data_IF_652173715643
#
_entry.id   IF_652173715643
#
_cell.length_a   1.000
_cell.length_b   1.000
_cell.length_c   1.000
_cell.angle_alpha   90.00
_cell.angle_beta   90.00
_cell.angle_gamma   90.00
#
_symmetry.space_group_name_H-M   'P 1'
#
loop_
_entity.id
_entity.type
_entity.pdbx_description
1 polymer ?
#
# COMPACT_ATOMS: atom_id res chain seq x y z
N UNK A 1 -11.89 37.75 11.84
CA UNK A 1 -11.51 37.24 10.39
C UNK A 1 -12.78 37.58 9.65
N UNK A 2 -12.11 37.63 8.32
CA UNK A 2 -13.09 37.11 7.03
C UNK A 2 -12.72 36.22 6.30
N UNK A 3 -14.12 35.85 5.85
CA UNK A 3 -14.49 34.43 4.40
C UNK A 3 -12.76 34.59 3.96
N UNK A 4 -12.45 35.78 2.99
CA UNK A 4 -11.42 35.83 2.58
C UNK A 4 -10.52 35.05 3.44
N UNK A 5 -10.14 35.49 4.40
CA UNK A 5 -8.74 34.75 4.82
C UNK A 5 -9.34 33.02 5.45
N UNK A 6 -10.33 32.51 5.49
CA UNK A 6 -10.87 31.58 5.85
C UNK A 6 -10.54 30.64 4.29
N UNK A 7 -10.74 31.34 2.98
CA UNK A 7 -10.43 31.05 1.88
C UNK A 7 -8.83 30.33 1.45
N UNK A 8 -8.37 31.43 1.88
CA UNK A 8 -6.93 31.53 1.79
C UNK A 8 -5.99 30.33 2.50
N UNK A 9 -6.82 29.67 3.70
CA UNK A 9 -6.41 28.50 4.32
C UNK A 9 -6.24 27.20 3.55
N UNK A 10 -6.76 27.07 2.41
CA UNK A 10 -6.51 26.16 1.48
C UNK A 10 -5.51 26.65 0.29
N UNK A 11 -4.59 26.18 0.19
CA UNK A 11 -3.73 26.05 -1.01
C UNK A 11 -4.41 25.65 -2.54
N UNK A 12 -4.39 26.72 -3.59
CA UNK A 12 -4.87 26.42 -4.73
C UNK A 12 -4.31 25.64 -5.59
N UNK A 13 -2.53 25.34 -5.37
CA UNK A 13 -1.91 24.37 -5.58
C UNK A 13 -0.72 23.88 -5.02
N UNK A 14 0.24 22.80 -4.81
CA UNK A 14 0.96 22.51 -4.59
C UNK A 14 0.87 20.98 -4.30
N UNK A 15 2.21 20.28 -3.74
CA UNK A 15 2.28 18.65 -3.21
C UNK A 15 1.57 18.57 -2.18
N UNK A 16 1.77 17.48 -1.75
CA UNK A 16 0.92 16.80 -0.45
C UNK A 16 1.61 17.67 0.83
N UNK A 17 2.96 17.86 0.66
CA UNK A 17 3.49 17.96 2.06
C UNK A 17 3.03 20.05 2.58
N UNK A 18 2.87 20.48 1.22
CA UNK A 18 2.13 21.64 0.91
C UNK A 18 0.64 22.00 1.48
N UNK A 19 0.08 20.79 1.32
CA UNK A 19 -1.69 20.42 1.57
C UNK A 19 -1.61 20.15 3.52
N UNK A 20 -0.55 19.19 3.48
CA UNK A 20 -0.45 18.90 5.18
C UNK A 20 -0.24 20.06 6.51
N UNK A 21 0.83 21.21 5.13
CA UNK A 21 1.03 21.94 6.34
C UNK A 21 -0.49 22.96 6.19
N UNK A 22 -1.45 22.96 5.20
CA UNK A 22 -2.14 23.75 5.44
C UNK A 22 -3.61 23.28 6.46
N UNK A 23 -3.49 22.15 5.86
CA UNK A 23 -4.31 21.17 7.13
C UNK A 23 -3.76 21.45 8.71
N UNK A 24 -2.85 21.22 9.25
CA UNK A 24 -2.14 21.91 10.50
C UNK A 24 -2.67 23.05 10.40
N UNK A 25 -2.53 24.21 9.82
CA UNK A 25 -2.75 25.82 9.54
C UNK A 25 -3.89 25.86 10.02
N UNK A 26 -4.90 24.98 9.40
CA UNK A 26 -5.99 25.34 9.20
C UNK A 26 -7.17 24.51 10.95
N UNK A 27 -6.01 23.52 11.04
CA UNK A 27 -6.81 22.96 12.31
C UNK A 27 -6.55 23.82 13.60
N UNK A 28 -5.19 24.45 13.66
CA UNK A 28 -4.63 25.55 14.39
C UNK A 28 -6.01 26.70 15.15
N UNK A 29 -5.85 26.96 13.17
CA UNK A 29 -6.82 28.35 13.58
C UNK A 29 -8.50 28.00 13.98
N UNK A 30 -8.83 27.39 13.46
CA UNK A 30 -9.80 26.60 13.84
C UNK A 30 -10.02 26.30 15.88
N UNK A 31 -8.93 25.90 16.12
CA UNK A 31 -8.21 25.44 17.74
C UNK A 31 -8.81 27.65 18.34
N UNK A 32 -7.75 28.08 18.18
CA UNK A 32 -7.92 29.51 18.19
C UNK A 32 -9.20 30.31 18.23
N UNK A 33 -9.90 29.45 17.48
CA UNK A 33 -11.57 30.41 17.32
C UNK A 33 -12.30 30.17 18.48
N UNK A 34 -12.27 28.69 18.34
CA UNK A 34 -12.40 28.20 19.54
C UNK A 34 -12.62 28.47 20.79
N UNK A 35 -11.06 28.53 21.24
CA UNK A 35 -10.76 29.49 22.79
C UNK A 35 -11.20 30.59 22.53
N UNK A 36 -11.52 31.42 21.28
CA UNK A 36 -11.77 33.45 21.67
C UNK A 36 -12.83 32.86 21.77
N UNK A 37 -14.24 32.21 21.16
CA UNK A 37 -15.13 31.79 21.68
C UNK A 37 -15.57 31.63 23.31
N UNK A 38 -14.76 30.59 23.56
CA UNK A 38 -14.83 30.09 25.52
C UNK A 38 -14.74 31.51 26.24
N UNK A 39 -13.33 32.20 25.65
CA UNK A 39 -12.72 32.84 26.56
C UNK A 39 -14.14 34.47 26.49
N UNK A 40 -14.83 34.92 25.25
CA UNK A 40 -15.50 35.58 25.44
C UNK A 40 -17.07 34.94 26.16
N UNK A 41 -17.21 34.05 25.93
CA UNK A 41 -18.48 33.57 27.13
C UNK A 41 -17.98 32.98 28.81
N UNK A 42 -16.88 33.21 28.66
CA UNK A 42 -16.01 33.38 30.25
C UNK A 42 -16.43 34.84 30.84
N UNK A 43 -15.49 35.88 30.15
CA UNK A 43 -15.89 37.04 30.32
C UNK A 43 -17.21 37.74 30.05
N UNK A 44 -18.20 37.33 29.41
CA UNK A 44 -19.52 37.69 29.32
C UNK A 44 -20.23 37.05 31.10
N UNK A 45 -20.32 35.54 31.31
CA UNK A 45 -20.56 35.83 32.60
C UNK A 45 -19.91 35.86 33.48
N UNK A 46 -18.78 36.40 33.71
CA UNK A 46 -18.18 37.20 34.70
C UNK A 46 -18.61 38.47 34.81
N UNK A 47 -19.03 38.89 33.80
CA UNK A 47 -19.59 40.16 33.77
C UNK A 47 -21.30 40.63 33.72
N UNK A 48 -22.11 39.15 34.54
CA UNK A 48 -23.38 39.91 34.36
C UNK A 48 -23.76 40.29 35.22
N UNK A 49 -22.86 40.76 36.33
CA UNK A 49 -23.66 41.87 37.91
C UNK A 49 -22.73 43.34 37.32
N UNK A 50 -21.67 43.53 36.15
CA UNK A 50 -20.82 44.67 36.15
C UNK A 50 -20.67 45.11 35.27
N UNK A 51 -21.52 44.65 33.86
CA UNK A 51 -21.40 44.98 32.47
C UNK A 51 -22.38 45.50 32.15
N UNK A 52 -22.59 46.40 31.52
CA UNK A 52 -23.50 47.22 30.73
C UNK A 52 -24.06 46.15 29.73
N UNK A 53 -26.02 46.18 29.40
CA UNK A 53 -26.36 45.32 28.17
C UNK A 53 -25.67 45.16 26.91
N UNK A 54 -24.76 46.48 26.29
CA UNK A 54 -24.43 46.52 25.79
C UNK A 54 -22.60 46.03 25.44
N UNK A 55 -22.48 45.91 26.07
CA UNK A 55 -20.94 45.16 26.18
C UNK A 55 -21.25 43.78 26.23
N UNK A 56 -22.52 43.23 27.22
CA UNK A 56 -22.87 42.00 27.00
C UNK A 56 -23.27 41.40 25.70
N UNK A 57 -24.17 42.12 25.13
CA UNK A 57 -24.30 42.20 23.64
C UNK A 57 -23.42 42.05 22.74
N UNK A 58 -22.23 42.78 22.80
CA UNK A 58 -20.99 42.56 22.14
C UNK A 58 -19.92 41.24 22.31
N UNK A 59 -19.76 40.66 23.34
CA UNK A 59 -19.50 39.45 23.61
C UNK A 59 -20.08 38.17 23.41
N UNK A 60 -21.41 38.45 23.26
CA UNK A 60 -22.04 37.59 22.88
C UNK A 60 -22.08 37.53 20.71
N UNK A 61 -22.08 38.68 20.52
CA UNK A 61 -21.60 38.71 19.10
C UNK A 61 -20.14 38.10 18.58
N UNK A 62 -19.00 38.49 19.38
CA UNK A 62 -17.72 37.92 19.43
C UNK A 62 -17.51 36.35 19.52
N UNK A 63 -18.76 35.74 20.19
CA UNK A 63 -18.40 34.41 21.00
C UNK A 63 -19.55 33.91 19.58
N UNK A 64 -20.60 34.13 19.08
CA UNK A 64 -21.00 34.01 17.81
C UNK A 64 -20.07 33.79 16.56
N UNK A 65 -20.06 34.98 16.13
CA UNK A 65 -18.61 35.73 15.08
C UNK A 65 -17.68 34.30 15.48
N UNK A 66 -16.78 34.44 16.28
CA UNK A 66 -15.77 33.17 16.33
C UNK A 66 -16.02 31.98 15.68
N UNK A 67 -17.42 30.95 16.52
CA UNK A 67 -17.77 30.13 16.01
C UNK A 67 -18.46 29.78 15.32
N UNK A 68 -19.20 31.00 14.15
CA UNK A 68 -19.49 30.81 12.80
C UNK A 68 -18.23 30.50 11.65
N UNK A 69 -17.15 31.15 12.37
CA UNK A 69 -15.89 31.16 11.94
C UNK A 69 -15.21 29.67 11.84
N UNK A 70 -15.16 29.39 13.52
CA UNK A 70 -14.51 28.23 13.25
C UNK A 70 -15.20 26.56 12.68
N UNK A 71 -17.03 27.22 12.40
CA UNK A 71 -17.73 26.02 11.75
C UNK A 71 -17.25 25.92 10.21
N UNK A 72 -16.60 27.19 9.69
CA UNK A 72 -16.29 27.67 8.36
C UNK A 72 -14.96 26.81 8.05
N UNK A 73 -13.96 26.79 9.28
CA UNK A 73 -12.99 26.15 8.82
C UNK A 73 -12.89 24.97 9.40
N UNK A 74 -14.14 24.49 9.96
CA UNK A 74 -13.96 22.69 9.82
C UNK A 74 -14.90 22.25 8.59
N UNK A 75 -15.82 23.26 7.78
CA UNK A 75 -16.35 22.71 6.63
C UNK A 75 -14.93 22.76 5.32
N UNK A 76 -13.94 23.34 5.84
CA UNK A 76 -12.89 23.37 4.72
C UNK A 76 -12.15 21.95 4.81
N UNK A 77 -12.03 21.79 6.14
CA UNK A 77 -11.21 20.41 6.17
C UNK A 77 -10.95 19.07 5.04
N UNK A 78 -12.17 18.83 5.28
CA UNK A 78 -12.37 17.38 4.16
C UNK A 78 -11.72 17.99 2.65
N UNK A 79 -12.45 19.74 2.22
CA UNK A 79 -11.49 19.63 0.55
C UNK A 79 -10.14 19.70 0.78
N UNK A 80 -9.70 20.15 2.25
CA UNK A 80 -8.01 20.03 1.81
C UNK A 80 -7.53 18.59 2.06
N UNK A 81 -8.20 17.33 2.69
CA UNK A 81 -7.92 16.36 2.54
C UNK A 81 -7.94 15.54 1.67
N UNK A 82 -9.02 16.27 0.58
CA UNK A 82 -9.36 15.54 -1.18
C UNK A 82 -7.89 15.61 -1.97
N UNK A 83 -8.17 17.30 -1.66
CA UNK A 83 -6.99 18.07 -2.59
C UNK A 83 -5.52 17.53 -1.70
N UNK A 84 -5.50 17.11 -0.39
CA UNK A 84 -3.97 16.68 -0.33
C UNK A 84 -3.98 14.65 -1.01
N UNK A 85 -4.93 13.96 -0.67
CA UNK A 85 -5.17 12.46 -1.67
C UNK A 85 -4.82 12.74 -3.12
N UNK A 86 -5.75 13.72 -3.67
CA UNK A 86 -5.53 13.91 -5.43
C UNK A 86 -3.36 14.30 -5.58
N UNK A 87 -2.83 15.19 -4.61
CA UNK A 87 -1.57 15.55 -4.84
C UNK A 87 -0.76 14.23 -4.61
N UNK A 88 -0.75 13.63 -3.87
CA UNK A 88 0.11 12.29 -3.38
C UNK A 88 -0.17 11.08 -4.79
N UNK A 89 -1.44 11.48 -5.30
CA UNK A 89 -1.60 10.62 -5.80
C UNK A 89 -1.32 10.60 -7.55
N UNK A 90 -1.22 12.25 -7.48
CA UNK A 90 0.02 12.26 -8.83
C UNK A 90 1.48 12.79 -8.98
N UNK A 91 1.77 12.51 -7.75
CA UNK A 91 3.47 12.23 -7.11
C UNK A 91 3.69 11.37 -7.05
N UNK A 92 2.72 9.99 -7.05
CA UNK A 92 3.01 8.40 -6.94
C UNK A 92 2.65 8.00 -8.82
N UNK A 93 2.01 8.49 -9.06
CA UNK A 93 2.16 8.17 -11.02
C UNK A 93 3.10 9.01 -11.50
N UNK A 94 3.71 10.32 -11.20
CA UNK A 94 5.01 10.71 -11.47
C UNK A 94 6.30 10.20 -11.42
N UNK A 95 6.46 9.27 -10.13
CA UNK A 95 7.39 8.60 -9.96
C UNK A 95 7.38 7.01 -10.65
N UNK A 96 6.50 6.49 -10.92
CA UNK A 96 6.02 5.38 -11.35
C UNK A 96 6.34 5.72 -13.01
N UNK A 97 5.62 6.42 -13.77
CA UNK A 97 6.13 7.38 -14.97
C UNK A 97 7.57 7.12 -15.09
N UNK A 98 8.33 7.89 -14.56
CA UNK A 98 9.72 8.12 -14.49
C UNK A 98 10.78 6.83 -14.24
N UNK A 99 9.80 5.81 -13.68
CA UNK A 99 10.91 4.69 -13.71
C UNK A 99 10.52 3.62 -14.80
N UNK A 100 9.44 3.81 -15.44
CA UNK A 100 9.11 3.17 -16.61
C UNK A 100 9.96 2.73 -17.98
N UNK A 101 10.92 3.88 -18.32
CA UNK A 101 11.58 3.81 -19.15
C UNK A 101 13.25 2.60 -18.48
N UNK A 102 13.25 2.85 -17.30
CA UNK A 102 14.07 1.85 -17.04
C UNK A 102 13.83 0.12 -17.11
N UNK A 103 12.65 -0.16 -16.98
CA UNK A 103 11.80 -1.34 -16.66
C UNK A 103 11.56 -1.56 -18.11
N UNK A 104 11.52 -0.63 -19.42
CA UNK A 104 11.13 -0.73 -20.54
C UNK A 104 12.63 -1.51 -21.30
N UNK A 105 13.62 -0.53 -20.68
CA UNK A 105 14.91 -1.02 -21.60
C UNK A 105 15.28 -2.24 -20.52
N UNK A 106 15.42 -2.72 -19.87
CA UNK A 106 15.72 -4.07 -19.10
C UNK A 106 14.57 -5.43 -19.71
N UNK A 107 13.21 -4.99 -19.80
CA UNK A 107 12.68 -5.67 -20.27
C UNK A 107 13.68 -5.76 -22.30
N UNK A 108 13.63 -4.93 -22.89
CA UNK A 108 13.72 -5.10 -23.99
C UNK A 108 15.41 -5.93 -24.34
N UNK A 109 16.14 -5.40 -23.11
CA UNK A 109 17.55 -6.37 -22.92
C UNK A 109 17.41 -7.69 -23.45
N UNK A 110 16.14 -8.24 -22.07
CA UNK A 110 15.94 -9.53 -21.61
C UNK A 110 15.31 -10.14 -23.12
N UNK A 111 14.61 -9.81 -23.61
CA UNK A 111 14.31 -10.05 -24.76
C UNK A 111 15.28 -10.61 -26.26
N UNK A 112 15.82 -9.70 -26.15
CA UNK A 112 17.22 -9.51 -27.11
C UNK A 112 17.82 -10.56 -26.88
N UNK A 113 18.30 -10.80 -25.64
CA UNK A 113 18.91 -12.14 -24.73
C UNK A 113 18.52 -13.42 -25.01
N UNK A 114 17.22 -13.33 -24.93
CA UNK A 114 16.61 -14.48 -25.48
C UNK A 114 16.49 -14.96 -26.59
N UNK A 115 16.23 -14.13 -27.41
CA UNK A 115 16.35 -14.15 -28.90
C UNK A 115 17.14 -14.86 -29.35
N UNK A 116 18.51 -14.53 -28.66
CA UNK A 116 19.88 -14.87 -29.09
C UNK A 116 20.81 -16.25 -28.48
N UNK A 117 19.87 -16.81 -27.93
CA UNK A 117 20.30 -17.62 -27.13
C UNK A 117 19.14 -19.11 -26.69
N UNK A 118 18.59 -19.55 -28.00
CA UNK A 118 17.30 -20.37 -28.00
C UNK A 118 17.62 -21.64 -27.84
N UNK A 119 18.26 -21.87 -28.41
CA UNK A 119 18.80 -23.79 -28.87
C UNK A 119 19.33 -24.01 -27.33
N UNK A 120 20.35 -23.61 -26.61
CA UNK A 120 20.74 -23.98 -25.47
C UNK A 120 20.55 -23.60 -24.31
N UNK A 121 19.32 -22.89 -23.99
CA UNK A 121 18.18 -23.11 -23.03
C UNK A 121 17.27 -23.52 -23.20
N UNK A 122 16.94 -24.08 -24.37
CA UNK A 122 16.21 -25.15 -24.17
C UNK A 122 16.28 -26.49 -24.37
N UNK A 123 17.27 -26.81 -24.62
CA UNK A 123 18.11 -28.10 -24.55
C UNK A 123 18.35 -28.65 -22.69
N UNK A 124 18.98 -27.22 -21.96
CA UNK A 124 18.95 -27.68 -20.82
C UNK A 124 17.96 -27.63 -19.94
N UNK A 125 16.86 -27.03 -20.22
CA UNK A 125 15.58 -26.91 -19.94
C UNK A 125 14.77 -28.20 -20.09
N UNK A 126 15.17 -28.76 -21.40
CA UNK A 126 14.54 -30.32 -21.41
C UNK A 126 14.87 -31.75 -20.86
N UNK A 127 16.35 -31.45 -21.02
CA UNK A 127 17.32 -32.41 -20.09
C UNK A 127 17.07 -32.16 -18.49
N UNK A 128 16.62 -31.32 -17.63
CA UNK A 128 16.25 -31.47 -16.83
C UNK A 128 14.83 -31.67 -16.13
N UNK A 129 14.07 -31.44 -17.03
CA UNK A 129 12.72 -31.98 -17.20
C UNK A 129 12.83 -33.48 -17.22
N UNK A 130 13.58 -34.19 -17.98
CA UNK A 130 13.57 -35.76 -18.77
C UNK A 130 14.38 -36.38 -17.25
N UNK A 131 15.21 -35.87 -16.37
CA UNK A 131 15.98 -36.08 -15.33
C UNK A 131 15.04 -36.27 -14.07
N UNK A 132 14.14 -35.12 -14.07
CA UNK A 132 13.19 -35.01 -13.21
C UNK A 132 11.65 -36.39 -13.31
N UNK A 133 11.46 -36.33 -14.56
CA UNK A 133 10.62 -37.67 -15.00
C UNK A 133 10.81 -38.65 -14.52
N UNK A 134 12.19 -39.04 -14.86
CA UNK A 134 13.16 -40.04 -14.79
C UNK A 134 13.36 -40.87 -13.40
N UNK A 135 13.73 -40.06 -12.59
CA UNK A 135 13.55 -39.75 -11.10
C UNK A 135 12.28 -40.21 -10.42
N UNK A 136 11.23 -39.54 -10.80
CA UNK A 136 10.05 -39.93 -9.88
C UNK A 136 9.33 -41.06 -10.71
N UNK A 137 10.17 -41.69 -11.59
CA UNK A 137 9.51 -43.18 -12.53
C UNK A 137 10.22 -43.89 -12.12
N UNK A 138 11.59 -43.67 -11.08
CA UNK A 138 12.33 -44.64 -10.47
C UNK A 138 12.27 -44.82 -8.76
N UNK A 139 11.28 -43.76 -8.53
CA UNK A 139 10.93 -43.78 -7.07
C UNK A 139 9.59 -44.61 -7.26
N UNK A 140 8.69 -44.05 -7.79
CA UNK A 140 7.23 -45.00 -7.85
C UNK A 140 7.70 -46.60 -8.66
N UNK A 141 8.20 -47.20 -9.17
CA UNK A 141 8.89 -48.73 -9.21
C UNK A 141 9.58 -49.11 -7.86
N UNK A 142 10.36 -48.55 -7.37
CA UNK A 142 10.80 -48.50 -5.70
C UNK A 142 9.90 -48.43 -4.71
N UNK A 143 8.86 -48.24 -4.95
CA UNK A 143 8.18 -47.86 -3.63
C UNK A 143 6.73 -49.26 -3.86
N UNK A 144 6.55 -49.78 -5.46
CA UNK A 144 5.93 -50.49 -6.21
C UNK A 144 6.84 -52.25 -5.53
N UNK A 145 7.92 -52.06 -5.65
CA UNK A 145 9.11 -53.17 -5.07
C UNK A 145 8.69 -53.38 -3.46
N UNK A 146 9.22 -52.26 -2.43
CA UNK A 146 8.88 -51.86 -1.10
C UNK A 146 7.75 -52.98 -1.24
N UNK A 147 6.35 -52.33 -1.02
CA UNK A 147 5.02 -53.19 -1.10
C UNK A 147 4.86 -54.28 -1.32
N UNK A 148 5.58 -54.73 -2.42
CA UNK A 148 5.61 -55.82 -3.06
C UNK A 148 6.30 -57.41 -1.86
N UNK A 149 7.66 -57.11 -1.50
CA UNK A 149 8.51 -57.11 -0.43
C UNK A 149 8.16 -57.52 1.09
N UNK A 150 7.18 -56.51 0.80
CA UNK A 150 6.20 -56.63 2.15
C UNK A 150 4.83 -57.66 2.40
N UNK A 151 4.58 -58.16 0.90
CA UNK A 151 3.58 -58.71 1.48
C UNK A 151 3.88 -60.47 1.82
N UNK A 152 5.37 -60.48 2.26
CA UNK A 152 6.39 -61.62 2.85
C UNK A 152 6.31 -61.41 4.11
N UNK A 153 5.82 -62.62 4.82
CA UNK A 153 5.34 -61.67 6.66
C UNK A 153 6.82 -62.17 7.18
N UNK A 154 7.87 -62.74 6.53
CA UNK A 154 9.21 -62.61 7.25
C UNK A 154 10.32 -61.17 6.91
N UNK A 155 9.72 -60.62 6.39
CA UNK A 155 9.79 -58.98 6.31
C UNK A 155 9.46 -58.04 6.57
N UNK A 156 7.99 -58.18 6.91
CA UNK A 156 7.31 -57.42 7.92
C UNK A 156 7.87 -57.68 9.28
N UNK A 157 7.89 -58.66 9.40
CA UNK A 157 8.36 -59.36 11.36
C UNK A 157 10.32 -58.50 11.04
N UNK A 158 10.62 -58.00 10.22
CA UNK A 158 12.24 -57.23 10.36
C UNK A 158 11.87 -55.83 10.59
N UNK A 159 10.26 -55.60 10.32
CA UNK A 159 10.63 -53.61 10.54
C UNK A 159 10.71 -52.87 9.60
N UNK A 160 10.68 -51.19 9.25
CA UNK A 160 10.57 -50.44 8.71
C UNK A 160 11.38 -50.37 7.46
N UNK A 161 11.93 -50.30 6.66
CA UNK A 161 13.09 -50.41 5.64
C UNK A 161 13.34 -48.68 5.84
N UNK A 162 14.53 -48.46 6.18
CA UNK A 162 15.08 -47.19 6.47
C UNK A 162 16.26 -47.29 5.17
N UNK A 163 15.85 -47.12 4.23
CA UNK A 163 16.72 -46.46 3.34
C UNK A 163 16.61 -45.27 2.86
N UNK A 164 17.69 -44.63 2.66
CA UNK A 164 18.03 -43.43 2.44
C UNK A 164 17.56 -42.78 1.03
N UNK A 165 17.05 -42.24 0.61
CA UNK A 165 17.05 -42.00 -1.02
C UNK A 165 17.36 -40.55 -1.08
N UNK A 166 17.54 -39.73 -0.55
CA UNK A 166 18.05 -38.33 -0.66
C UNK A 166 16.62 -37.62 -0.94
N UNK A 167 16.67 -36.78 -0.96
CA UNK A 167 15.13 -35.61 -0.91
C UNK A 167 15.02 -35.16 -2.43
N UNK A 168 13.37 -35.57 -2.56
CA UNK A 168 13.20 -35.69 -4.31
C UNK A 168 13.35 -34.11 -4.24
N UNK A 169 14.27 -33.39 -5.47
CA UNK A 169 14.28 -32.05 -5.59
C UNK A 169 12.51 -31.75 -5.44
N UNK A 170 11.97 -30.63 -4.87
CA UNK A 170 10.85 -30.38 -5.07
C UNK A 170 10.51 -30.06 -6.39
N UNK A 171 9.00 -29.66 -6.58
CA UNK A 171 8.68 -29.13 -7.76
C UNK A 171 8.98 -27.53 -7.77
N UNK A 172 10.23 -27.11 -7.72
CA UNK A 172 10.59 -26.13 -8.08
C UNK A 172 10.05 -25.77 -9.36
N UNK A 173 8.67 -25.19 -9.17
CA UNK A 173 7.61 -24.73 -10.62
C UNK A 173 8.98 -24.06 -11.48
N UNK A 174 9.69 -25.00 -12.57
CA UNK A 174 9.97 -24.07 -13.93
C UNK A 174 9.30 -22.75 -13.94
N UNK A 175 9.02 -21.88 -13.73
CA UNK A 175 8.28 -20.74 -13.50
C UNK A 175 6.94 -20.56 -14.90
N UNK A 176 5.96 -21.17 -14.33
CA UNK A 176 5.53 -21.33 -16.05
C UNK A 176 4.86 -20.36 -16.88
N UNK A 177 6.03 -18.99 -17.06
CA UNK A 177 6.09 -18.25 -17.97
C UNK A 177 7.42 -18.57 -19.13
N UNK A 178 8.25 -19.51 -18.66
CA UNK A 178 8.79 -20.07 -19.75
C UNK A 178 8.12 -20.95 -21.01
N UNK A 179 6.60 -20.49 -20.83
CA UNK A 179 5.65 -21.30 -21.55
C UNK A 179 5.96 -19.93 -22.60
N UNK A 180 6.89 -20.28 -23.46
CA UNK A 180 6.99 -19.05 -24.73
C UNK A 180 6.02 -20.31 -25.83
N UNK A 181 4.96 -19.45 -25.77
CA UNK A 181 3.61 -19.58 -26.76
C UNK A 181 2.24 -19.65 -26.65
N UNK A 182 1.89 -18.85 -25.42
CA UNK A 182 0.21 -18.79 -26.06
C UNK A 182 -0.54 -17.63 -25.09
N UNK A 183 0.25 -16.50 -25.85
CA UNK A 183 -0.51 -15.20 -25.80
C UNK A 183 -1.24 -15.02 -27.34
N UNK A 184 -2.83 -15.24 -27.48
CA UNK A 184 -3.53 -15.69 -28.48
C UNK A 184 -3.45 -16.95 -29.09
#
# INVERSE_FOLDING_TARGET
MTLAQVLALRPTEGGAATYQRALADAEARRAELLAEAEQAEHERQAGLLHLDDKQLSKLEEAAAGARRMAARVEALLPLIHDDMAKAAARETVAELEAGAPEVAAAIAALNRWVATRPAEIQALMREGVDLQNSAIAAFARYQDQVDEAYRNPAVRALGPLNIDLGQMPVRAMLPNNLYFGRLL
#
